data_IF_147060835918
#
_entry.id   IF_147060835918
#
_cell.length_a   1.000
_cell.length_b   1.000
_cell.length_c   1.000
_cell.angle_alpha   90.00
_cell.angle_beta   90.00
_cell.angle_gamma   90.00
#
_symmetry.space_group_name_H-M   'P 1'
#
loop_
_entity.id
_entity.type
_entity.pdbx_description
1 polymer ?
#
# COMPACT_ATOMS: atom_id res chain seq x y z
N UNK A 1 -83.99 84.73 -99.90
CA UNK A 1 -84.43 83.97 -98.31
C UNK A 1 -85.93 84.54 -97.91
N UNK A 2 -87.18 84.24 -97.36
CA UNK A 2 -87.65 84.40 -96.56
C UNK A 2 -87.02 84.37 -94.90
N UNK A 3 -87.60 85.37 -94.05
CA UNK A 3 -87.20 85.14 -92.53
C UNK A 3 -87.98 84.50 -92.13
N UNK A 4 -87.12 83.57 -91.02
CA UNK A 4 -87.77 82.84 -90.16
C UNK A 4 -88.45 82.99 -88.94
N UNK A 5 -90.11 83.22 -89.47
CA UNK A 5 -90.97 83.93 -88.56
C UNK A 5 -91.96 85.07 -89.13
N UNK A 6 -91.34 85.44 -90.27
CA UNK A 6 -92.23 86.35 -90.83
C UNK A 6 -92.90 85.59 -92.21
N UNK A 7 -94.65 85.30 -91.92
CA UNK A 7 -95.12 85.19 -93.23
C UNK A 7 -95.93 86.31 -94.21
N UNK A 8 -95.32 86.39 -94.86
CA UNK A 8 -96.19 87.31 -95.76
C UNK A 8 -97.93 87.16 -96.17
N UNK A 9 -98.39 88.28 -95.99
CA UNK A 9 -99.77 88.05 -96.54
C UNK A 9 -99.89 87.97 -97.87
N UNK A 10 -101.33 86.64 -98.10
CA UNK A 10 -101.30 87.14 -99.74
C UNK A 10 -102.55 87.57 -99.78
N UNK A 11 -102.49 88.29 -100.91
CA UNK A 11 -103.71 89.08 -101.48
C UNK A 11 -105.11 88.89 -101.26
N UNK A 12 -105.68 88.29 -100.57
CA UNK A 12 -106.82 87.72 -100.25
C UNK A 12 -106.88 86.95 -98.88
N UNK A 13 -106.45 87.78 -97.67
CA UNK A 13 -107.08 87.27 -96.61
C UNK A 13 -106.20 86.49 -96.00
N UNK A 14 -105.27 86.00 -96.04
CA UNK A 14 -104.44 85.03 -95.11
C UNK A 14 -102.80 84.78 -95.67
N UNK A 15 -101.82 83.97 -94.56
CA UNK A 15 -100.75 83.79 -95.10
C UNK A 15 -100.29 82.71 -96.48
N UNK A 16 -99.62 83.19 -96.93
CA UNK A 16 -98.78 82.41 -98.01
C UNK A 16 -98.45 81.35 -97.62
N UNK A 17 -98.89 80.40 -98.11
CA UNK A 17 -98.90 78.69 -97.85
C UNK A 17 -97.70 78.36 -98.21
N UNK A 18 -96.90 78.88 -99.14
CA UNK A 18 -95.52 78.57 -99.21
C UNK A 18 -94.75 78.82 -97.95
N UNK A 19 -94.85 79.33 -97.58
CA UNK A 19 -93.81 80.23 -96.52
C UNK A 19 -94.26 79.64 -95.22
N UNK A 20 -95.98 79.20 -94.61
CA UNK A 20 -95.87 78.44 -93.80
C UNK A 20 -95.55 77.54 -93.81
N UNK A 21 -95.84 76.78 -94.84
CA UNK A 21 -95.13 75.21 -94.72
C UNK A 21 -93.50 75.31 -95.24
N UNK A 22 -93.14 76.24 -95.47
CA UNK A 22 -91.05 76.01 -95.74
C UNK A 22 -90.75 76.61 -94.07
N UNK A 23 -92.00 77.03 -93.25
CA UNK A 23 -91.32 77.20 -91.87
C UNK A 23 -91.86 76.13 -90.99
N UNK A 24 -93.06 75.19 -91.19
CA UNK A 24 -93.35 73.97 -90.60
C UNK A 24 -92.17 73.03 -90.69
N UNK A 25 -91.70 73.07 -92.10
CA UNK A 25 -91.07 71.98 -92.82
C UNK A 25 -89.47 72.36 -92.35
N UNK A 26 -88.84 73.37 -92.23
CA UNK A 26 -87.34 73.45 -91.79
C UNK A 26 -87.88 73.79 -89.82
N UNK A 27 -89.01 73.91 -89.61
CA UNK A 27 -88.90 73.97 -87.50
C UNK A 27 -89.03 72.06 -87.62
N UNK A 28 -89.68 71.63 -88.68
CA UNK A 28 -89.67 69.75 -88.42
C UNK A 28 -88.28 69.34 -88.48
N UNK A 29 -87.44 69.78 -89.49
CA UNK A 29 -86.12 69.25 -89.84
C UNK A 29 -85.18 69.71 -88.55
N UNK A 30 -85.36 70.84 -87.79
CA UNK A 30 -84.59 71.44 -86.53
C UNK A 30 -85.05 70.42 -85.42
N UNK A 31 -86.48 70.12 -85.20
CA UNK A 31 -86.61 69.22 -84.50
C UNK A 31 -85.99 68.00 -84.42
N UNK A 32 -86.27 67.30 -86.03
CA UNK A 32 -85.88 66.24 -86.11
C UNK A 32 -83.93 66.21 -85.65
N UNK A 33 -83.21 66.92 -86.12
CA UNK A 33 -81.83 67.09 -86.05
C UNK A 33 -81.54 67.58 -84.49
N UNK A 34 -82.10 67.94 -83.41
CA UNK A 34 -82.03 68.21 -82.39
C UNK A 34 -82.59 66.89 -81.22
N UNK A 35 -83.47 66.05 -81.84
CA UNK A 35 -83.92 64.64 -81.48
C UNK A 35 -83.01 64.18 -81.65
N UNK A 36 -82.39 64.37 -83.04
CA UNK A 36 -80.72 62.91 -82.98
C UNK A 36 -79.71 63.74 -82.34
N UNK A 37 -79.51 65.21 -82.41
CA UNK A 37 -78.30 65.43 -80.94
C UNK A 37 -79.00 64.82 -79.42
N UNK A 38 -79.55 64.76 -79.48
CA UNK A 38 -80.14 64.45 -78.02
C UNK A 38 -80.12 62.69 -77.61
N UNK A 39 -80.40 62.27 -79.22
CA UNK A 39 -80.28 60.28 -78.82
C UNK A 39 -79.29 59.98 -78.92
N UNK A 40 -78.07 60.84 -79.97
CA UNK A 40 -76.46 60.74 -79.67
C UNK A 40 -76.26 61.51 -78.73
N UNK A 41 -76.30 62.11 -77.84
CA UNK A 41 -75.78 62.63 -76.59
C UNK A 41 -76.14 61.36 -75.05
N UNK A 42 -77.50 60.85 -75.14
CA UNK A 42 -77.96 59.87 -74.57
C UNK A 42 -77.33 58.52 -74.95
N UNK A 43 -76.81 57.92 -75.94
CA UNK A 43 -76.03 57.16 -76.59
C UNK A 43 -74.68 57.04 -75.79
N UNK A 44 -73.95 58.77 -75.99
CA UNK A 44 -72.63 58.98 -75.31
C UNK A 44 -72.66 58.89 -74.06
N UNK A 45 -73.59 58.85 -73.47
CA UNK A 45 -73.65 59.19 -71.61
C UNK A 45 -73.95 57.26 -71.31
N UNK A 46 -74.77 56.82 -72.17
CA UNK A 46 -74.71 55.33 -71.75
C UNK A 46 -73.46 54.71 -71.63
N UNK A 47 -72.99 54.75 -72.94
CA UNK A 47 -71.44 54.39 -73.62
C UNK A 47 -70.99 54.73 -72.28
N UNK A 48 -70.39 55.48 -71.88
CA UNK A 48 -70.18 56.39 -71.34
C UNK A 48 -70.00 55.26 -69.76
N UNK A 49 -71.50 55.38 -68.95
CA UNK A 49 -71.60 54.57 -68.10
C UNK A 49 -71.48 52.98 -67.94
N UNK A 50 -71.67 52.66 -68.89
CA UNK A 50 -71.49 51.26 -69.19
C UNK A 50 -69.78 50.76 -68.59
N UNK A 51 -68.94 51.79 -69.70
CA UNK A 51 -67.46 51.72 -69.52
C UNK A 51 -67.05 52.37 -67.92
N UNK A 52 -67.82 52.95 -67.26
CA UNK A 52 -67.55 52.88 -65.68
C UNK A 52 -67.91 52.11 -64.99
N UNK A 53 -68.98 51.16 -65.34
CA UNK A 53 -69.63 49.92 -64.64
C UNK A 53 -68.53 49.11 -64.93
N UNK A 54 -67.64 48.94 -65.83
CA UNK A 54 -66.99 48.13 -66.44
C UNK A 54 -66.04 48.04 -65.50
N UNK A 55 -65.49 49.53 -65.76
CA UNK A 55 -63.68 50.00 -65.02
C UNK A 55 -64.28 49.86 -62.77
N UNK A 56 -65.69 49.83 -62.64
CA UNK A 56 -65.31 49.66 -61.10
C UNK A 56 -65.60 48.18 -60.88
N UNK A 57 -66.14 47.34 -61.41
CA UNK A 57 -66.28 46.05 -61.58
C UNK A 57 -64.43 45.03 -61.62
N UNK A 58 -64.09 45.70 -62.82
CA UNK A 58 -62.39 45.28 -62.65
C UNK A 58 -61.49 45.67 -61.44
N UNK A 59 -61.89 47.18 -61.10
CA UNK A 59 -61.39 47.18 -59.60
C UNK A 59 -61.56 46.30 -58.22
N UNK A 60 -63.02 46.44 -58.22
CA UNK A 60 -63.82 45.35 -57.48
C UNK A 60 -62.78 43.88 -57.13
N UNK A 61 -62.86 43.23 -58.54
CA UNK A 61 -61.90 42.20 -58.63
C UNK A 61 -60.76 42.12 -58.58
N UNK A 62 -60.02 43.18 -58.79
CA UNK A 62 -58.91 43.39 -58.35
C UNK A 62 -58.37 43.68 -56.65
N UNK A 63 -59.54 44.25 -56.41
CA UNK A 63 -59.28 44.58 -54.71
C UNK A 63 -59.73 43.21 -54.20
N UNK A 64 -60.91 42.37 -54.72
CA UNK A 64 -60.97 41.02 -53.89
C UNK A 64 -60.47 40.32 -54.09
N UNK A 65 -59.03 40.01 -54.88
CA UNK A 65 -58.04 39.17 -55.72
C UNK A 65 -56.76 39.93 -54.30
N UNK A 66 -56.30 40.77 -54.05
CA UNK A 66 -55.60 42.01 -53.55
C UNK A 66 -55.66 41.18 -51.55
N UNK A 67 -57.20 41.34 -51.26
CA UNK A 67 -57.30 40.72 -50.02
C UNK A 67 -57.63 39.64 -49.73
N UNK A 68 -57.48 38.41 -50.95
CA UNK A 68 -57.33 37.19 -50.62
C UNK A 68 -55.57 37.17 -50.66
N UNK A 69 -54.94 37.69 -51.48
CA UNK A 69 -53.42 37.72 -51.23
C UNK A 69 -53.05 37.62 -50.27
N UNK A 70 -53.48 38.51 -49.29
CA UNK A 70 -53.04 39.43 -48.13
C UNK A 70 -53.54 38.81 -46.70
N UNK A 71 -54.27 38.00 -46.94
CA UNK A 71 -55.08 37.00 -45.80
C UNK A 71 -54.57 35.49 -46.17
N UNK A 72 -53.95 35.05 -47.25
CA UNK A 72 -52.99 33.96 -47.31
C UNK A 72 -51.24 34.12 -46.91
N UNK A 73 -50.87 35.59 -46.90
CA UNK A 73 -49.42 35.99 -46.65
C UNK A 73 -49.36 35.96 -45.21
N UNK A 74 -51.18 36.69 -44.32
CA UNK A 74 -50.72 36.95 -43.37
C UNK A 74 -51.10 35.21 -42.47
N UNK A 75 -52.01 34.45 -42.95
CA UNK A 75 -51.95 33.06 -42.74
C UNK A 75 -50.53 32.28 -42.65
N UNK A 76 -49.84 32.50 -43.32
CA UNK A 76 -48.16 32.07 -43.85
C UNK A 76 -47.06 32.23 -42.89
N UNK A 77 -47.41 33.89 -42.76
CA UNK A 77 -46.56 34.22 -41.75
C UNK A 77 -46.65 33.93 -40.10
N UNK A 78 -48.17 33.83 -40.09
CA UNK A 78 -48.32 33.27 -38.87
C UNK A 78 -47.91 32.05 -38.53
N UNK A 79 -48.06 31.36 -39.70
CA UNK A 79 -47.39 29.51 -39.03
C UNK A 79 -45.77 29.89 -38.95
N UNK A 80 -44.89 30.64 -39.89
CA UNK A 80 -43.70 30.75 -40.03
C UNK A 80 -43.39 30.97 -38.25
N UNK A 81 -43.90 32.41 -37.88
CA UNK A 81 -43.88 32.65 -36.72
C UNK A 81 -44.29 31.17 -35.09
N UNK A 82 -45.37 30.50 -35.57
CA UNK A 82 -45.19 29.54 -34.48
C UNK A 82 -43.95 28.61 -35.21
N UNK A 83 -43.72 28.39 -35.78
CA UNK A 83 -42.55 27.40 -36.22
C UNK A 83 -41.32 28.15 -35.25
N UNK A 84 -40.89 29.50 -35.73
CA UNK A 84 -39.95 29.66 -35.26
C UNK A 84 -39.62 29.92 -33.79
N UNK A 85 -41.17 30.03 -33.02
CA UNK A 85 -41.36 30.10 -31.63
C UNK A 85 -40.90 28.15 -31.23
N UNK A 86 -41.43 27.30 -32.21
CA UNK A 86 -41.44 26.12 -31.54
C UNK A 86 -39.75 25.66 -31.83
N UNK A 87 -39.10 26.42 -32.91
CA UNK A 87 -37.58 26.46 -33.36
C UNK A 87 -36.88 26.61 -31.85
N UNK A 88 -37.13 27.90 -31.54
CA UNK A 88 -36.43 28.96 -30.72
C UNK A 88 -36.84 28.11 -29.18
N UNK A 89 -37.73 27.55 -28.95
CA UNK A 89 -37.85 26.79 -27.95
C UNK A 89 -36.95 25.22 -27.89
N UNK A 90 -36.78 24.79 -29.15
CA UNK A 90 -35.88 23.50 -29.17
C UNK A 90 -34.76 23.72 -28.56
N UNK A 91 -34.14 24.94 -29.62
CA UNK A 91 -33.00 25.31 -29.35
C UNK A 91 -32.75 25.83 -27.41
N UNK A 92 -33.26 26.62 -26.61
CA UNK A 92 -33.25 26.14 -25.30
C UNK A 92 -33.14 24.79 -24.53
N UNK A 93 -33.85 24.58 -25.04
CA UNK A 93 -33.75 22.76 -24.14
C UNK A 93 -32.59 22.54 -24.56
N UNK A 94 -32.25 22.17 -25.77
CA UNK A 94 -30.84 21.32 -25.94
C UNK A 94 -29.91 21.97 -26.06
N UNK A 95 -29.99 23.55 -25.62
CA UNK A 95 -28.68 23.88 -25.00
C UNK A 95 -28.57 23.80 -23.44
N UNK A 96 -30.21 23.90 -22.74
CA UNK A 96 -30.12 23.52 -21.48
C UNK A 96 -29.39 22.03 -20.95
N UNK A 97 -29.85 20.57 -22.19
CA UNK A 97 -29.26 19.41 -22.42
C UNK A 97 -28.05 19.86 -22.16
N UNK A 98 -27.43 20.29 -23.22
CA UNK A 98 -25.70 20.24 -23.64
C UNK A 98 -25.04 20.92 -22.12
N UNK A 99 -25.35 21.80 -21.69
CA UNK A 99 -24.68 22.47 -20.34
C UNK A 99 -25.08 21.16 -19.58
N UNK A 100 -25.69 20.46 -19.40
CA UNK A 100 -26.04 19.46 -17.82
C UNK A 100 -25.18 18.56 -18.53
N UNK A 101 -24.95 17.98 -19.93
CA UNK A 101 -23.92 16.98 -20.60
C UNK A 101 -22.53 17.31 -20.04
N UNK A 102 -22.01 18.31 -20.69
CA UNK A 102 -21.12 18.89 -20.43
C UNK A 102 -20.35 19.20 -19.12
N UNK A 103 -21.44 19.02 -17.94
CA UNK A 103 -21.28 19.37 -16.23
C UNK A 103 -21.19 18.12 -15.85
N UNK A 104 -21.66 16.76 -16.52
CA UNK A 104 -21.06 15.51 -15.86
C UNK A 104 -19.93 14.95 -16.51
N UNK A 105 -20.25 15.29 -17.91
CA UNK A 105 -18.62 14.91 -18.32
C UNK A 105 -17.57 15.31 -17.17
N UNK A 106 -17.30 16.58 -16.56
CA UNK A 106 -16.69 17.47 -16.16
C UNK A 106 -16.09 16.71 -14.49
N UNK A 107 -17.56 16.51 -14.01
CA UNK A 107 -17.52 15.87 -13.14
C UNK A 107 -17.09 14.73 -13.05
N UNK A 108 -17.58 13.86 -14.01
CA UNK A 108 -17.28 12.20 -14.50
C UNK A 108 -16.01 12.35 -14.32
N UNK A 109 -15.00 13.16 -14.99
CA UNK A 109 -13.55 13.08 -15.48
C UNK A 109 -12.72 13.60 -14.16
N UNK A 110 -13.33 14.20 -13.46
CA UNK A 110 -12.77 14.26 -12.32
C UNK A 110 -12.96 13.31 -11.18
N UNK A 111 -14.23 12.27 -11.09
CA UNK A 111 -14.05 11.36 -10.55
C UNK A 111 -12.76 10.48 -11.12
N UNK A 112 -12.84 10.19 -12.17
CA UNK A 112 -11.83 9.30 -13.04
C UNK A 112 -10.25 9.83 -11.79
N UNK A 113 -10.49 10.96 -12.60
CA UNK A 113 -8.62 11.87 -11.78
C UNK A 113 -8.41 11.26 -10.74
N UNK A 114 -9.89 11.13 -9.52
CA UNK A 114 -9.45 10.85 -8.26
C UNK A 114 -9.18 9.42 -8.02
N UNK A 115 -10.44 8.28 -8.66
CA UNK A 115 -9.71 7.08 -8.64
C UNK A 115 -8.46 6.23 -9.34
N UNK A 116 -7.77 7.19 -10.36
CA UNK A 116 -6.25 6.93 -10.32
C UNK A 116 -5.55 7.14 -9.19
N UNK A 117 -5.79 8.09 -8.88
CA UNK A 117 -4.69 8.54 -7.85
C UNK A 117 -5.27 7.88 -6.15
N UNK A 118 -6.07 7.27 -6.07
CA UNK A 118 -6.29 5.98 -5.00
C UNK A 118 -6.13 4.71 -5.52
N UNK A 119 -5.89 4.94 -7.10
CA UNK A 119 -5.36 3.36 -7.48
C UNK A 119 -4.30 3.51 -7.38
N UNK A 120 -3.18 4.24 -7.67
CA UNK A 120 -1.93 4.39 -7.17
C UNK A 120 -0.96 4.45 -6.28
N UNK A 121 -2.18 4.87 -5.33
CA UNK A 121 -1.47 4.85 -3.71
C UNK A 121 -2.34 3.30 -2.89
N UNK A 122 -3.49 2.94 -4.04
CA UNK A 122 -2.74 0.94 -3.15
C UNK A 122 -2.01 0.11 -3.98
N UNK A 123 -1.76 0.89 -5.22
CA UNK A 123 -0.59 -0.28 -5.72
C UNK A 123 0.94 0.26 -5.20
N UNK A 124 0.99 1.47 -4.64
CA UNK A 124 2.19 0.91 -3.72
C UNK A 124 1.90 1.04 -2.36
N UNK A 125 0.93 0.60 -1.58
CA UNK A 125 0.74 -0.06 -0.49
C UNK A 125 0.78 -1.47 -0.73
N UNK A 126 0.59 -2.01 -2.09
CA UNK A 126 0.31 -3.56 -2.08
C UNK A 126 1.66 -4.37 -2.51
N UNK A 127 2.84 -2.98 -3.32
CA UNK A 127 4.12 -3.42 -3.34
C UNK A 127 5.08 -3.17 -2.14
N UNK A 128 4.58 -2.19 -1.14
CA UNK A 128 5.37 -1.95 0.12
C UNK A 128 4.70 -3.24 1.20
N UNK A 129 4.17 -4.05 0.83
CA UNK A 129 3.42 -5.00 1.41
C UNK A 129 4.48 -6.30 1.02
N UNK A 130 4.19 -6.57 -0.06
CA UNK A 130 5.29 -7.61 -0.52
C UNK A 130 6.23 -7.51 -0.48
N UNK A 131 7.02 -6.28 -0.05
CA UNK A 131 8.34 -6.04 0.06
C UNK A 131 8.34 -6.19 1.21
N UNK A 132 7.42 -6.12 2.34
CA UNK A 132 7.73 -6.37 3.64
C UNK A 132 7.48 -7.75 3.73
N UNK A 133 6.60 -8.57 3.33
CA UNK A 133 6.54 -10.23 2.98
C UNK A 133 7.99 -10.88 2.99
N UNK A 134 8.26 -10.56 1.83
CA UNK A 134 9.33 -10.65 0.91
C UNK A 134 10.94 -10.82 2.22
N UNK A 135 10.75 -9.93 2.94
CA UNK A 135 11.51 -9.47 4.21
C UNK A 135 11.64 -10.08 5.32
N UNK A 136 10.21 -10.62 5.55
CA UNK A 136 9.92 -11.46 6.63
C UNK A 136 9.89 -13.24 6.46
N UNK A 137 9.78 -13.23 5.02
CA UNK A 137 10.18 -14.96 4.78
C UNK A 137 11.99 -14.99 4.49
N UNK A 138 12.78 -14.02 4.12
CA UNK A 138 14.06 -13.85 4.02
C UNK A 138 14.57 -14.05 5.70
N UNK A 139 13.97 -13.40 6.65
CA UNK A 139 14.49 -13.16 8.00
C UNK A 139 14.06 -14.89 8.52
N UNK A 140 12.94 -15.08 8.21
CA UNK A 140 12.02 -16.61 8.82
C UNK A 140 13.12 -17.64 8.11
N UNK A 141 13.44 -17.47 7.17
CA UNK A 141 14.42 -18.67 6.50
C UNK A 141 15.85 -18.37 7.06
N UNK A 142 16.74 -17.13 7.50
CA UNK A 142 17.02 -17.11 8.47
C UNK A 142 17.11 -17.57 9.98
N UNK A 143 16.58 -17.33 10.33
CA UNK A 143 16.25 -17.88 12.09
C UNK A 143 16.04 -19.39 11.76
N UNK A 144 15.37 -19.93 10.71
CA UNK A 144 15.30 -21.71 10.33
C UNK A 144 16.33 -22.23 10.41
N UNK A 145 17.48 -21.52 9.35
CA UNK A 145 19.11 -21.96 9.42
C UNK A 145 19.42 -21.82 10.54
N UNK A 146 20.03 -20.92 11.34
CA UNK A 146 20.24 -20.25 12.67
C UNK A 146 20.34 -21.49 13.79
N UNK A 147 18.91 -21.88 13.66
CA UNK A 147 17.83 -22.65 14.73
C UNK A 147 18.61 -24.32 14.49
N UNK A 148 18.76 -24.63 13.45
CA UNK A 148 19.27 -25.91 12.65
C UNK A 148 20.64 -25.95 12.76
N UNK A 149 21.96 -24.73 12.85
CA UNK A 149 22.96 -25.00 13.15
C UNK A 149 23.39 -24.92 14.84
N UNK A 150 22.52 -24.14 15.08
CA UNK A 150 22.79 -23.98 17.11
C UNK A 150 22.13 -25.51 17.42
N UNK A 151 21.07 -26.44 16.85
CA UNK A 151 20.95 -27.10 17.16
C UNK A 151 22.36 -28.61 16.93
N UNK A 152 22.65 -28.61 15.71
CA UNK A 152 23.55 -29.44 15.06
C UNK A 152 24.73 -28.96 16.27
N UNK A 153 25.06 -27.74 16.41
CA UNK A 153 26.00 -27.44 17.05
C UNK A 153 26.30 -28.24 18.72
N UNK A 154 25.00 -27.59 19.27
CA UNK A 154 24.36 -28.45 20.56
C UNK A 154 24.38 -29.69 20.59
N UNK A 155 24.44 -30.53 19.48
CA UNK A 155 23.95 -31.83 19.36
C UNK A 155 25.73 -32.69 19.51
N UNK A 156 26.83 -32.03 18.84
CA UNK A 156 27.84 -31.86 18.81
C UNK A 156 28.90 -32.09 19.89
N UNK A 157 28.33 -31.03 20.77
CA UNK A 157 28.90 -30.63 22.15
C UNK A 157 28.20 -31.79 23.11
N UNK A 158 26.93 -32.14 22.85
CA UNK A 158 26.40 -33.24 23.62
C UNK A 158 27.46 -34.65 23.43
N UNK A 159 27.71 -34.61 22.05
CA UNK A 159 28.14 -36.25 21.51
C UNK A 159 29.81 -35.89 22.33
N UNK A 160 30.09 -34.64 22.20
CA UNK A 160 31.89 -34.52 22.54
C UNK A 160 31.70 -34.75 23.72
N UNK A 161 31.01 -34.59 24.62
CA UNK A 161 30.92 -34.55 26.28
C UNK A 161 30.58 -35.60 26.78
N UNK A 162 30.03 -36.46 26.10
CA UNK A 162 29.61 -38.00 26.31
C UNK A 162 31.13 -38.90 26.06
N UNK A 163 31.35 -38.42 24.56
CA UNK A 163 33.19 -39.28 24.42
C UNK A 163 34.03 -39.14 25.52
N UNK A 164 34.19 -37.52 25.99
CA UNK A 164 35.27 -37.29 27.40
C UNK A 164 34.61 -37.66 28.37
N UNK A 165 33.54 -37.82 28.92
CA UNK A 165 32.80 -38.54 30.04
C UNK A 165 33.63 -39.86 29.72
N UNK A 166 33.14 -40.72 28.83
CA UNK A 166 33.24 -42.21 28.64
C UNK A 166 35.08 -42.21 28.98
N UNK A 167 36.24 -41.61 28.38
CA UNK A 167 37.52 -41.59 28.44
C UNK A 167 37.77 -41.48 30.11
N UNK A 168 37.39 -40.26 30.61
CA UNK A 168 37.65 -39.84 31.91
C UNK A 168 36.97 -41.43 33.13
N UNK A 169 35.64 -42.03 32.08
CA UNK A 169 35.31 -43.12 33.07
C UNK A 169 36.53 -44.33 32.57
N UNK A 170 36.62 -44.38 31.63
CA UNK A 170 37.99 -45.58 31.58
C UNK A 170 38.97 -45.71 31.66
N UNK A 171 39.88 -43.90 32.07
CA UNK A 171 40.96 -43.77 32.63
C UNK A 171 40.61 -43.74 34.22
N UNK A 172 39.60 -43.31 34.99
CA UNK A 172 39.54 -43.98 35.96
C UNK A 172 38.98 -45.39 36.53
N UNK A 173 38.45 -45.95 35.60
CA UNK A 173 38.46 -47.53 36.13
C UNK A 173 39.96 -47.85 35.56
N UNK A 174 41.01 -47.73 34.76
CA UNK A 174 42.30 -47.88 34.27
C UNK A 174 43.06 -47.62 35.82
N UNK A 175 42.80 -46.63 36.23
CA UNK A 175 43.93 -46.20 37.55
C UNK A 175 43.34 -47.02 38.67
N UNK A 176 41.85 -47.41 38.84
CA UNK A 176 41.46 -48.30 39.94
C UNK A 176 41.81 -49.70 39.62
N UNK A 177 41.93 -50.04 38.55
CA UNK A 177 42.43 -51.83 38.15
C UNK A 177 44.14 -51.77 38.70
N UNK A 178 44.99 -50.66 38.32
CA UNK A 178 46.18 -50.51 38.60
C UNK A 178 46.55 -50.34 39.70
N UNK A 179 45.79 -49.57 40.64
CA UNK A 179 45.94 -49.24 42.39
C UNK A 179 45.32 -50.38 43.23
N UNK A 180 44.87 -51.24 42.65
CA UNK A 180 44.68 -52.76 43.37
C UNK A 180 45.52 -53.44 42.87
N UNK A 181 46.49 -53.92 41.70
CA UNK A 181 47.15 -54.20 41.80
C UNK A 181 48.43 -53.75 42.59
N UNK A 182 48.85 -52.71 42.79
CA UNK A 182 49.63 -52.29 43.24
C UNK A 182 49.90 -52.25 44.68
N UNK A 183 48.12 -52.54 45.22
CA UNK A 183 47.51 -52.86 46.63
C UNK A 183 47.75 -54.32 46.75
N UNK A 184 47.93 -54.82 46.03
CA UNK A 184 47.45 -56.47 45.75
C UNK A 184 49.53 -56.69 45.70
N UNK A 185 50.27 -56.10 45.46
CA UNK A 185 52.19 -56.70 45.47
C UNK A 185 52.12 -55.63 46.78
N UNK A 186 52.18 -54.31 47.30
CA UNK A 186 52.02 -54.06 48.47
C UNK A 186 51.73 -55.27 49.73
N UNK A 187 50.10 -55.34 49.81
CA UNK A 187 49.93 -56.76 50.60
C UNK A 187 50.74 -58.19 51.03
N UNK A 188 51.21 -58.37 49.32
CA UNK A 188 52.11 -59.47 49.22
C UNK A 188 53.76 -58.96 50.16
N UNK A 189 54.34 -57.29 50.00
CA UNK A 189 55.25 -57.21 50.56
C UNK A 189 55.36 -57.18 52.01
N UNK A 190 54.23 -56.82 52.62
CA UNK A 190 53.92 -56.66 54.03
C UNK A 190 54.20 -57.71 54.26
N UNK A 191 53.48 -58.97 54.01
CA UNK A 191 53.59 -60.34 54.27
C UNK A 191 54.92 -60.95 54.39
N UNK A 192 55.52 -60.51 53.56
CA UNK A 192 56.95 -60.90 53.19
C UNK A 192 58.07 -60.42 54.12
N UNK A 193 57.59 -59.17 54.52
CA UNK A 193 58.09 -58.36 55.46
C UNK A 193 57.66 -59.09 56.92
N UNK A 194 56.60 -59.04 57.32
CA UNK A 194 55.95 -59.85 58.43
C UNK A 194 56.81 -61.11 59.02
N UNK A 195 57.02 -62.42 57.16
CA UNK A 195 57.71 -63.32 57.57
C UNK A 195 59.05 -63.27 58.26
N UNK A 196 59.54 -62.41 57.67
CA UNK A 196 60.88 -61.60 57.87
C UNK A 196 61.30 -61.24 59.23
N UNK A 197 59.86 -60.54 59.66
CA UNK A 197 60.33 -60.46 60.88
C UNK A 197 59.70 -61.11 61.89
N UNK A 198 59.15 -62.16 62.07
CA UNK A 198 59.09 -63.58 62.44
C UNK A 198 60.27 -64.91 62.67
N UNK A 199 60.95 -64.49 61.04
CA UNK A 199 62.44 -65.37 61.07
C UNK A 199 63.27 -64.48 61.48
N UNK A 200 63.71 -63.14 62.08
CA UNK A 200 64.60 -62.57 62.31
C UNK A 200 64.31 -63.44 64.13
N UNK A 201 63.27 -62.64 64.74
CA UNK A 201 63.09 -63.13 65.85
C UNK A 201 63.00 -64.39 66.28
N UNK A 202 62.64 -65.19 65.47
CA UNK A 202 63.12 -66.57 65.81
C UNK A 202 64.85 -66.68 66.09
N UNK A 203 65.97 -66.29 64.92
CA UNK A 203 67.27 -66.32 64.60
C UNK A 203 67.47 -65.58 66.50
N UNK A 204 66.90 -64.79 66.69
CA UNK A 204 66.92 -63.81 67.57
C UNK A 204 66.59 -64.11 69.10
N UNK A 205 65.75 -65.52 69.09
CA UNK A 205 65.17 -66.10 70.19
C UNK A 205 66.45 -67.54 70.54
N UNK A 206 66.72 -68.00 69.51
CA UNK A 206 67.43 -68.87 69.36
C UNK A 206 69.21 -68.84 69.71
N UNK A 207 69.73 -67.46 69.18
CA UNK A 207 70.79 -66.49 69.54
C UNK A 207 70.55 -66.55 71.28
N UNK A 208 69.41 -65.67 71.81
CA UNK A 208 69.90 -65.66 73.18
C UNK A 208 69.80 -67.34 73.71
N UNK A 209 68.61 -68.36 73.66
CA UNK A 209 69.20 -69.27 74.22
C UNK A 209 70.94 -69.95 74.20
N UNK A 210 71.58 -69.63 72.97
CA UNK A 210 72.88 -69.85 72.49
C UNK A 210 73.68 -68.79 73.92
N UNK A 211 73.09 -67.79 73.77
CA UNK A 211 73.54 -66.98 75.02
C UNK A 211 73.63 -67.54 76.53
N UNK A 212 72.24 -67.69 76.66
CA UNK A 212 71.86 -68.52 77.95
C UNK A 212 73.00 -69.83 78.39
N UNK A 213 72.63 -70.37 76.98
CA UNK A 213 73.57 -71.55 77.41
C UNK A 213 75.50 -71.30 77.63
N UNK A 214 75.74 -70.52 76.77
CA UNK A 214 76.91 -69.64 77.07
C UNK A 214 77.12 -69.17 78.57
N UNK A 215 76.29 -68.52 78.92
CA UNK A 215 75.86 -68.09 80.87
C UNK A 215 76.03 -69.08 81.53
N UNK A 216 75.08 -70.22 81.16
CA UNK A 216 75.20 -71.24 81.78
C UNK A 216 76.67 -72.21 81.64
N UNK A 217 77.58 -72.21 80.81
CA UNK A 217 78.89 -73.02 80.87
C UNK A 217 79.63 -71.84 81.53
N UNK A 218 80.11 -70.59 81.37
CA UNK A 218 80.29 -69.33 82.16
C UNK A 218 80.35 -69.63 83.72
N UNK A 219 79.16 -69.58 83.84
CA UNK A 219 78.79 -70.06 85.80
C UNK A 219 79.55 -71.64 86.04
N UNK A 220 79.20 -72.34 84.65
CA UNK A 220 79.91 -73.51 85.38
C UNK A 220 81.55 -73.93 85.55
N UNK A 221 82.23 -72.59 84.61
CA UNK A 221 83.44 -72.63 84.94
C UNK A 221 84.23 -71.56 86.27
N UNK A 222 83.14 -70.72 86.78
CA UNK A 222 83.07 -70.07 87.87
C UNK A 222 82.61 -70.66 89.40
N UNK A 223 83.33 -71.71 90.12
CA UNK A 223 82.46 -71.93 91.39
C UNK A 223 84.06 -72.44 92.24
N UNK A 224 84.29 -71.66 93.48
CA UNK A 224 85.20 -71.22 93.90
C UNK A 224 86.18 -71.88 95.09
N UNK A 225 87.33 -71.92 94.84
CA UNK A 225 88.10 -72.92 96.19
C UNK A 225 89.53 -73.21 95.48
N UNK A 226 90.41 -72.53 95.13
CA UNK A 226 91.40 -71.92 95.68
C UNK A 226 92.31 -70.26 94.92
N UNK A 227 93.29 -69.46 95.62
CA UNK A 227 93.68 -69.36 96.57
C UNK A 227 93.65 -67.65 96.66
N UNK A 228 94.31 -67.23 97.97
CA UNK A 228 94.98 -65.84 98.53
C UNK A 228 95.98 -65.21 97.68
N UNK A 229 96.68 -63.89 98.28
CA UNK A 229 96.14 -62.66 98.60
C UNK A 229 97.19 -61.87 99.21
N UNK A 230 97.55 -60.54 98.25
CA UNK A 230 98.06 -59.73 99.14
C UNK A 230 97.51 -58.20 99.47
N UNK A 231 97.63 -57.51 100.45
CA UNK A 231 96.95 -56.29 100.48
C UNK A 231 98.17 -55.12 100.56
N UNK A 232 97.97 -54.31 99.57
CA UNK A 232 98.75 -52.66 99.93
C UNK A 232 97.76 -52.09 100.39
N UNK A 233 97.66 -51.33 101.47
CA UNK A 233 97.35 -50.03 101.76
C UNK A 233 98.19 -48.56 101.90
N UNK A 234 97.04 -47.89 100.70
CA UNK A 234 97.09 -46.31 100.80
C UNK A 234 96.22 -45.76 100.40
N UNK A 235 95.85 -45.18 101.54
CA UNK A 235 94.22 -44.06 101.01
C UNK A 235 95.01 -42.44 100.87
N UNK A 236 94.78 -41.44 100.67
CA UNK A 236 93.20 -41.00 100.47
C UNK A 236 93.08 -39.93 99.64
N UNK A 237 91.68 -39.28 99.51
CA UNK A 237 91.29 -38.04 99.05
C UNK A 237 90.58 -37.79 97.63
N UNK A 238 89.87 -36.92 97.68
CA UNK A 238 88.34 -37.23 96.49
C UNK A 238 88.04 -35.79 96.16
N UNK A 239 86.96 -36.05 95.71
CA UNK A 239 86.29 -34.54 94.80
C UNK A 239 87.40 -33.82 93.37
N UNK A 240 86.40 -33.35 92.85
CA UNK A 240 84.56 -32.95 93.03
C UNK A 240 83.96 -32.60 91.11
N UNK A 241 83.00 -32.91 91.03
CA UNK A 241 82.47 -32.33 89.52
C UNK A 241 82.20 -30.36 90.14
N UNK A 242 82.86 -29.74 89.25
CA UNK A 242 81.02 -28.97 88.70
C UNK A 242 82.12 -28.09 87.01
N UNK A 243 81.27 -27.51 86.35
CA UNK A 243 81.00 -26.31 85.57
C UNK A 243 81.44 -26.56 84.04
N UNK A 244 80.49 -25.69 83.45
CA UNK A 244 80.65 -24.64 82.35
C UNK A 244 81.64 -23.80 82.29
N UNK A 245 81.71 -23.88 80.45
CA UNK A 245 81.21 -22.49 79.57
C UNK A 245 82.32 -22.64 78.73
N UNK A 246 81.41 -21.91 77.51
CA UNK A 246 80.95 -21.34 76.63
C UNK A 246 81.97 -21.06 75.56
N UNK A 247 81.27 -21.28 74.15
CA UNK A 247 81.86 -20.93 72.71
C UNK A 247 81.58 -21.92 71.90
N UNK A 248 80.04 -21.64 71.14
CA UNK A 248 79.51 -19.96 70.41
C UNK A 248 80.52 -19.63 69.58
N UNK A 249 79.56 -20.32 68.22
CA UNK A 249 79.40 -19.92 66.55
C UNK A 249 79.03 -20.64 66.06
N UNK A 250 77.85 -20.32 65.04
CA UNK A 250 77.22 -19.79 65.04
C UNK A 250 75.73 -19.68 63.94
N UNK A 251 74.63 -19.56 63.89
CA UNK A 251 73.56 -19.08 62.93
C UNK A 251 73.23 -20.00 61.92
N UNK A 252 71.95 -20.14 61.30
CA UNK A 252 70.57 -19.73 62.05
C UNK A 252 69.79 -19.98 61.42
N UNK A 253 68.20 -20.08 61.98
CA UNK A 253 67.10 -20.47 61.85
C UNK A 253 66.38 -19.64 60.14
N UNK A 254 65.66 -20.28 59.60
CA UNK A 254 64.70 -19.77 59.77
C UNK A 254 63.33 -20.41 58.98
N UNK A 255 61.89 -20.79 59.58
CA UNK A 255 60.95 -20.87 59.18
C UNK A 255 60.18 -19.57 58.28
N UNK A 256 59.71 -19.87 56.75
CA UNK A 256 58.49 -19.59 56.34
C UNK A 256 57.87 -19.60 55.05
N UNK A 257 57.12 -20.34 55.23
CA UNK A 257 55.59 -19.96 55.20
C UNK A 257 55.45 -18.85 53.62
N UNK A 258 54.49 -19.26 52.51
CA UNK A 258 53.52 -18.24 51.70
C UNK A 258 54.33 -18.46 49.87
N UNK A 259 53.98 -19.28 49.28
CA UNK A 259 53.10 -18.68 48.54
C UNK A 259 52.06 -19.78 47.71
#
# INVERSE_FOLDING_TARGET
>A
MPEPGFFKTATFGGFDKKSVLYYIDTLNENFQNTEKEYQEKLEGFGKAQESQLAHIRSLEAQLAEQNAKLETVAAQLEQEREVARQAQEQISQLEAQNRTLEKQLSDGAREIEIQLERNRQLQFRAESLDYKSKKYDEISNQIGDTIIEARQNADHIVAAAHTQAQEIAMAAQQRMNSFYSELGSFKGDASRLRKSIEEILFVLNDRIDVMQEVVGQVEKRFSPEELSLIYTQEEPQPFETPADQAGYLGGNTDANMEH
#
